data_IF_155692850025
#
_entry.id   IF_155692850025
#
_cell.length_a   1.000
_cell.length_b   1.000
_cell.length_c   1.000
_cell.angle_alpha   90.00
_cell.angle_beta   90.00
_cell.angle_gamma   90.00
#
_symmetry.space_group_name_H-M   'P 1'
#
loop_
_entity.id
_entity.type
_entity.pdbx_description
1 polymer ?
#
# COMPACT_ATOMS: atom_id res chain seq x y z
N UNK A 1 1.12 5.52 -5.06
CA UNK A 1 1.24 5.28 -4.08
C UNK A 1 2.50 5.41 -3.55
N UNK A 2 2.98 5.51 -2.08
CA UNK A 2 4.33 5.13 -1.46
C UNK A 2 4.33 4.30 0.06
N UNK A 3 4.49 3.30 0.26
CA UNK A 3 4.55 2.59 1.39
C UNK A 3 5.17 3.86 2.37
N UNK A 4 5.06 3.17 3.76
CA UNK A 4 5.73 3.98 4.87
C UNK A 4 6.93 3.48 4.64
N UNK A 5 7.62 2.34 3.98
CA UNK A 5 9.06 2.07 3.75
C UNK A 5 9.84 2.68 2.58
N UNK A 6 9.13 3.55 1.72
CA UNK A 6 9.62 4.86 0.49
C UNK A 6 9.65 4.19 -0.94
N UNK A 7 8.91 2.88 -0.75
CA UNK A 7 8.40 1.90 -1.62
C UNK A 7 7.15 2.34 -2.47
N UNK A 8 7.44 2.77 -4.08
CA UNK A 8 6.36 2.75 -4.71
C UNK A 8 5.25 1.99 -5.04
N UNK A 9 3.92 2.15 -4.99
CA UNK A 9 3.25 1.45 -5.90
C UNK A 9 2.74 1.34 -7.22
N UNK A 10 2.44 0.62 -8.02
CA UNK A 10 2.43 -1.06 -7.68
C UNK A 10 4.12 -1.40 -7.73
N UNK A 11 4.49 -2.32 -6.80
CA UNK A 11 4.91 -3.42 -6.35
C UNK A 11 5.38 -4.88 -6.94
N UNK A 12 6.32 -5.20 -7.61
CA UNK A 12 6.40 -6.34 -8.29
C UNK A 12 6.14 -7.68 -7.21
N UNK A 13 6.39 -8.95 -7.24
CA UNK A 13 5.97 -10.10 -6.21
C UNK A 13 7.39 -10.06 -5.32
N UNK A 14 8.98 -10.31 -6.10
CA UNK A 14 9.97 -9.98 -5.98
C UNK A 14 10.25 -8.49 -5.18
N UNK A 15 9.87 -7.61 -5.07
CA UNK A 15 9.35 -6.37 -4.55
C UNK A 15 8.77 -6.32 -3.61
N UNK A 16 8.02 -7.17 -2.88
CA UNK A 16 6.93 -7.71 -2.49
C UNK A 16 7.11 -6.54 -0.55
N UNK A 17 6.47 -6.15 -0.01
CA UNK A 17 6.79 -5.33 1.27
C UNK A 17 6.35 -6.18 2.22
N UNK A 18 7.83 -6.70 2.94
CA UNK A 18 7.76 -7.30 4.11
C UNK A 18 6.43 -6.26 5.37
N UNK A 19 5.99 -7.10 5.59
CA UNK A 19 4.82 -6.17 7.12
C UNK A 19 5.71 -6.46 8.34
N UNK A 20 4.97 -5.24 9.05
CA UNK A 20 5.98 -5.12 10.40
C UNK A 20 4.99 -6.21 11.12
N UNK A 21 5.86 -6.32 11.81
CA UNK A 21 5.11 -7.41 13.44
C UNK A 21 4.84 -5.84 14.51
N UNK A 22 3.28 -6.50 14.68
CA UNK A 22 2.88 -5.78 15.63
C UNK A 22 2.60 -5.86 16.91
N UNK A 23 2.07 -7.08 16.83
CA UNK A 23 1.70 -7.53 18.45
C UNK A 23 1.39 -9.31 18.30
N UNK A 24 1.43 -10.31 19.37
CA UNK A 24 1.14 -11.46 19.63
C UNK A 24 -0.29 -11.72 19.79
N UNK A 25 -1.18 -12.27 19.33
CA UNK A 25 -2.49 -12.81 19.73
C UNK A 25 -2.57 -14.09 20.23
N UNK A 26 -3.72 -14.79 21.12
CA UNK A 26 -4.33 -15.97 20.99
C UNK A 26 -4.58 -16.71 19.80
N UNK A 27 -4.97 -16.21 18.74
CA UNK A 27 -5.73 -16.55 17.96
C UNK A 27 -4.19 -16.05 16.53
N UNK A 28 -3.01 -15.69 17.10
CA UNK A 28 -1.86 -15.47 16.08
C UNK A 28 -1.16 -14.14 15.98
N UNK A 29 -0.05 -14.47 15.10
CA UNK A 29 0.34 -12.81 14.91
C UNK A 29 0.05 -11.73 14.08
N UNK A 30 -0.01 -10.58 15.07
CA UNK A 30 -0.34 -9.25 14.26
C UNK A 30 0.23 -8.45 13.61
N UNK A 31 0.33 -8.50 12.12
CA UNK A 31 1.11 -7.94 11.38
C UNK A 31 0.69 -6.28 11.05
N UNK A 32 1.62 -5.36 10.45
CA UNK A 32 1.16 -4.39 9.96
C UNK A 32 1.38 -3.60 8.68
N UNK A 33 0.81 -3.10 7.75
CA UNK A 33 1.03 -2.37 6.55
C UNK A 33 0.63 -0.64 6.79
N UNK A 34 1.48 0.21 6.49
CA UNK A 34 1.10 1.54 6.37
C UNK A 34 2.11 2.31 5.34
N UNK A 35 0.96 3.30 4.37
CA UNK A 35 1.04 3.88 3.51
C UNK A 35 0.87 5.02 3.71
N UNK A 36 1.15 5.60 2.04
CA UNK A 36 0.37 7.57 1.86
C UNK A 36 -0.14 7.36 0.34
N UNK A 37 -0.99 7.57 0.45
CA UNK A 37 -1.72 8.04 -0.83
C UNK A 37 -1.97 9.21 -1.17
N UNK A 38 -1.48 9.89 -2.40
CA UNK A 38 -1.88 11.36 -2.85
C UNK A 38 -2.33 11.42 -3.81
N UNK A 39 -3.58 12.60 -4.27
CA UNK A 39 -3.30 12.92 -5.81
C UNK A 39 -2.58 13.18 -6.85
N UNK A 40 -1.52 12.70 -7.83
CA UNK A 40 -0.33 13.44 -8.38
C UNK A 40 -0.82 13.90 -9.78
N UNK A 41 -0.50 14.78 -10.37
CA UNK A 41 -0.97 15.32 -11.78
C UNK A 41 -0.65 14.05 -12.62
N UNK A 42 -1.49 13.74 -13.48
CA UNK A 42 -0.98 12.96 -14.66
C UNK A 42 -1.22 14.03 -15.49
N UNK A 43 -0.24 13.82 -16.34
CA UNK A 43 -0.13 15.13 -17.71
C UNK A 43 -1.14 15.70 -18.15
N UNK A 44 -1.52 17.11 -18.49
CA UNK A 44 -2.54 17.45 -18.99
C UNK A 44 -3.72 18.55 -18.03
N UNK A 45 -4.83 19.02 -18.26
CA UNK A 45 -5.41 20.08 -17.58
C UNK A 45 -6.09 19.51 -16.58
N UNK A 46 -6.06 19.49 -15.69
CA UNK A 46 -6.93 18.64 -14.02
C UNK A 46 -8.39 19.76 -13.79
N UNK A 47 -9.28 19.04 -14.74
CA UNK A 47 -10.63 19.43 -13.76
C UNK A 47 -10.90 19.04 -12.76
N UNK A 48 -12.14 19.93 -12.13
CA UNK A 48 -12.55 19.30 -10.86
C UNK A 48 -13.37 18.47 -10.98
N UNK A 49 -13.64 17.71 -10.17
CA UNK A 49 -14.56 16.53 -10.24
C UNK A 49 -14.11 15.95 -9.01
N UNK A 50 -14.55 13.84 -9.01
CA UNK A 50 -14.35 13.54 -8.46
C UNK A 50 -13.48 11.88 -9.01
N UNK A 51 -11.87 12.10 -8.30
CA UNK A 51 -11.20 11.32 -8.39
C UNK A 51 -10.90 9.90 -7.47
N UNK A 52 -12.11 8.83 -7.46
CA UNK A 52 -12.12 7.64 -6.99
C UNK A 52 -10.82 6.69 -7.49
N UNK A 53 -10.69 5.82 -6.39
CA UNK A 53 -9.51 5.20 -6.48
C UNK A 53 -9.62 3.50 -5.74
N UNK A 54 -9.41 2.16 -6.08
CA UNK A 54 -8.99 1.28 -5.56
C UNK A 54 -7.93 0.53 -5.12
N UNK A 55 -7.78 0.16 -3.65
CA UNK A 55 -6.30 -0.61 -3.66
C UNK A 55 -6.31 -1.82 -3.23
N UNK A 56 -5.58 -3.00 -4.17
CA UNK A 56 -6.21 -3.78 -3.98
C UNK A 56 -4.94 -4.59 -3.25
N UNK A 57 -4.63 -5.60 -2.51
CA UNK A 57 -3.29 -6.35 -1.90
C UNK A 57 -3.58 -7.72 -1.62
N UNK A 58 -2.45 -8.47 -1.87
CA UNK A 58 -2.40 -10.11 -1.21
C UNK A 58 -1.36 -9.61 -0.47
N UNK A 59 -2.05 -11.19 0.26
CA UNK A 59 -0.78 -11.57 1.22
C UNK A 59 -0.35 -12.76 0.91
N UNK A 60 0.90 -13.01 0.82
CA UNK A 60 1.67 -14.19 0.68
C UNK A 60 2.09 -14.78 2.10
N UNK A 61 1.94 -15.74 2.00
CA UNK A 61 2.57 -16.66 3.39
C UNK A 61 3.80 -17.40 2.81
N UNK A 62 5.12 -17.74 3.03
CA UNK A 62 5.98 -18.80 2.95
C UNK A 62 5.56 -20.14 3.94
#
# INVERSE_FOLDING_TARGET
MTSDKGVKLPFTQADALTMDWNRSSPDGEVYRFSGKAKYAPTTGTITAGSGNATLNFVIQYN
#
